data_IF_964737629957
#
_entry.id   IF_964737629957
#
_cell.length_a   1.000
_cell.length_b   1.000
_cell.length_c   1.000
_cell.angle_alpha   90.00
_cell.angle_beta   90.00
_cell.angle_gamma   90.00
#
_symmetry.space_group_name_H-M   'P 1'
#
loop_
_entity.id
_entity.type
_entity.pdbx_description
1 polymer ?
#
# COMPACT_ATOMS: atom_id res chain seq x y z
N UNK A 1 2.59 13.63 -10.79
CA UNK A 1 2.20 12.55 -10.09
C UNK A 1 3.30 12.52 -9.29
N UNK A 2 2.80 12.57 -7.57
CA UNK A 2 4.42 12.36 -6.78
C UNK A 2 4.57 10.69 -6.82
N UNK A 3 5.47 9.79 -6.68
CA UNK A 3 5.75 8.40 -6.39
C UNK A 3 6.06 8.53 -4.71
N UNK A 4 5.28 7.34 -4.17
CA UNK A 4 5.41 7.05 -2.70
C UNK A 4 6.88 6.20 -2.37
N UNK A 5 7.27 6.43 -1.14
CA UNK A 5 8.93 6.33 -1.08
C UNK A 5 9.04 4.42 -0.53
N UNK A 6 7.91 4.13 -0.57
CA UNK A 6 8.05 2.26 -0.76
C UNK A 6 7.69 2.08 -1.80
N UNK A 7 8.24 0.64 -1.92
CA UNK A 7 7.73 -0.43 -3.02
C UNK A 7 6.42 -1.64 -2.39
N UNK A 8 5.63 -1.04 -2.66
CA UNK A 8 4.20 -1.77 -2.49
C UNK A 8 3.42 -2.57 -3.38
N UNK A 9 3.34 -3.61 -2.63
CA UNK A 9 2.33 -4.76 -3.70
C UNK A 9 0.97 -4.15 -4.07
N UNK A 10 0.29 -4.04 -5.02
CA UNK A 10 -1.03 -3.67 -5.28
C UNK A 10 -1.15 -1.99 -5.59
N UNK A 11 0.45 -1.44 -5.24
CA UNK A 11 0.52 -0.15 -5.56
C UNK A 11 -0.61 0.65 -6.89
N UNK A 12 -1.34 1.72 -6.76
CA UNK A 12 -2.01 1.97 -7.55
C UNK A 12 -1.68 3.35 -8.25
N UNK A 13 -0.32 3.95 -8.23
CA UNK A 13 0.38 5.06 -9.23
C UNK A 13 0.02 4.94 -10.50
N UNK A 14 -0.08 3.88 -11.51
CA UNK A 14 -0.45 3.44 -13.08
C UNK A 14 -2.01 4.02 -12.82
N UNK A 15 -3.20 3.06 -11.96
CA UNK A 15 -4.75 3.35 -12.17
C UNK A 15 -4.95 5.18 -11.40
N UNK A 16 -3.82 6.12 -10.86
CA UNK A 16 -4.32 7.43 -10.65
C UNK A 16 -5.01 8.12 -11.85
N UNK A 17 -4.78 7.85 -13.08
CA UNK A 17 -5.30 8.37 -14.28
C UNK A 17 -6.89 7.84 -14.33
N UNK A 18 -7.49 7.16 -13.63
CA UNK A 18 -8.98 6.50 -13.47
C UNK A 18 -9.28 7.11 -12.62
N UNK A 19 -8.47 7.03 -11.22
CA UNK A 19 -9.15 7.38 -9.56
C UNK A 19 -9.45 8.77 -9.84
N UNK A 20 -8.10 9.52 -9.83
CA UNK A 20 -8.28 10.81 -9.53
C UNK A 20 -9.55 11.80 -10.01
N UNK A 21 -10.15 11.81 -10.99
CA UNK A 21 -11.14 12.19 -11.63
C UNK A 21 -12.24 11.95 -11.08
N UNK A 22 -12.35 10.39 -10.24
CA UNK A 22 -13.72 10.18 -9.59
C UNK A 22 -13.70 10.51 -7.98
N UNK A 23 -11.97 10.42 -7.42
CA UNK A 23 -12.00 10.90 -5.72
C UNK A 23 -12.41 12.99 -6.20
N UNK A 24 -11.89 13.46 -7.29
CA UNK A 24 -12.18 14.83 -6.98
C UNK A 24 -11.16 15.73 -6.38
N UNK A 25 -11.72 16.80 -5.73
CA UNK A 25 -10.96 17.70 -4.67
C UNK A 25 -12.12 17.30 -3.23
N UNK A 26 -12.01 16.51 -2.10
CA UNK A 26 -12.97 16.58 -1.63
C UNK A 26 -12.61 17.62 -0.37
N UNK A 27 -13.19 17.78 0.93
CA UNK A 27 -13.08 18.63 1.69
C UNK A 27 -12.02 17.29 2.96
N UNK A 28 -12.25 16.39 2.99
CA UNK A 28 -11.20 15.21 3.83
C UNK A 28 -11.40 14.22 2.87
N UNK A 29 -10.33 13.38 2.99
CA UNK A 29 -10.10 12.30 2.04
C UNK A 29 -9.55 11.13 3.49
N UNK A 30 -10.72 10.40 3.19
CA UNK A 30 -9.89 8.77 4.15
C UNK A 30 -9.82 7.56 3.11
N UNK A 31 -8.43 7.27 3.94
CA UNK A 31 -7.92 5.96 2.53
C UNK A 31 -7.57 5.04 3.86
N UNK A 32 -8.50 3.77 4.37
CA UNK A 32 -8.58 3.25 5.37
C UNK A 32 -7.53 1.94 5.00
N UNK A 33 -7.16 1.79 3.64
CA UNK A 33 -5.94 0.68 3.56
C UNK A 33 -4.63 1.25 2.58
N UNK A 34 -3.85 2.15 3.37
CA UNK A 34 -3.12 3.10 3.01
C UNK A 34 -1.97 2.76 2.22
N UNK A 35 -1.19 1.45 2.54
CA UNK A 35 -0.49 0.44 2.05
C UNK A 35 0.67 1.57 1.64
N UNK A 36 1.37 2.26 0.40
CA UNK A 36 2.31 2.85 -0.02
C UNK A 36 1.29 4.11 -0.31
N UNK A 37 0.35 4.84 0.37
CA UNK A 37 -0.37 6.05 0.08
C UNK A 37 -0.01 6.81 -1.29
N UNK A 38 -0.38 5.80 -2.12
CA UNK A 38 0.15 6.40 -3.41
C UNK A 38 -1.29 7.25 -3.88
N UNK A 39 -2.30 7.10 -3.66
CA UNK A 39 -3.43 8.18 -4.18
C UNK A 39 -3.54 9.07 -3.42
N UNK A 40 -3.26 8.79 -1.86
CA UNK A 40 -3.23 9.90 -0.74
C UNK A 40 -2.31 11.07 -1.21
N UNK A 41 -1.13 10.79 -1.62
CA UNK A 41 0.34 11.68 -1.85
C UNK A 41 -0.30 12.35 -3.59
N UNK A 42 -1.54 11.93 -4.22
CA UNK A 42 -1.66 12.72 -5.08
C UNK A 42 -3.38 13.26 -5.64
N UNK A 43 -3.91 13.03 -4.20
CA UNK A 43 -5.26 13.58 -3.53
C UNK A 43 -5.25 14.84 -3.51
N UNK A 44 -5.94 16.26 -3.57
CA UNK A 44 -5.81 17.43 -2.99
C UNK A 44 -7.08 17.46 -2.21
N UNK A 45 -6.81 17.46 -0.81
CA UNK A 45 -7.93 17.33 0.29
C UNK A 45 -7.17 18.28 1.53
N UNK A 46 -8.09 19.22 2.26
CA UNK A 46 -7.58 20.12 3.29
C UNK A 46 -7.18 18.98 4.25
N UNK A 47 -7.87 18.29 4.71
CA UNK A 47 -7.83 17.42 5.21
C UNK A 47 -7.44 15.09 5.39
N UNK A 48 -6.71 14.85 5.84
CA UNK A 48 -6.63 13.02 5.55
C UNK A 48 -6.51 12.80 7.12
N UNK A 49 -7.14 11.63 6.36
CA UNK A 49 -7.43 10.58 8.01
C UNK A 49 -7.05 8.93 7.07
N UNK A 50 -5.42 8.42 7.00
CA UNK A 50 -4.81 7.60 6.55
C UNK A 50 -4.29 6.18 7.80
N UNK A 51 -4.98 5.33 7.05
CA UNK A 51 -5.38 4.12 7.82
C UNK A 51 -4.07 2.72 7.22
N UNK A 52 -3.82 1.76 7.81
CA UNK A 52 -3.34 0.77 7.93
C UNK A 52 -3.29 0.02 8.79
N UNK A 53 -3.46 -1.73 8.80
CA UNK A 53 -3.35 -2.46 9.75
C UNK A 53 -2.31 -2.88 9.90
N UNK A 54 -0.98 -2.36 9.12
CA UNK A 54 0.16 -2.89 9.42
C UNK A 54 1.16 -1.62 10.09
N UNK A 55 1.19 -1.98 11.35
CA UNK A 55 2.09 -1.22 11.85
C UNK A 55 3.13 -0.40 11.96
N UNK A 56 4.29 -1.09 11.00
CA UNK A 56 5.44 -0.52 10.19
C UNK A 56 5.53 0.40 9.37
N UNK A 57 4.07 0.69 8.44
CA UNK A 57 3.70 1.12 7.57
C UNK A 57 3.37 2.63 8.37
N UNK A 58 2.50 2.44 9.33
CA UNK A 58 2.20 3.80 10.69
C UNK A 58 3.42 4.09 10.96
N UNK A 59 4.17 3.63 11.40
CA UNK A 59 5.60 3.92 12.13
C UNK A 59 6.18 4.47 11.05
N UNK A 60 6.57 4.08 10.47
CA UNK A 60 7.00 4.93 8.93
C UNK A 60 6.61 6.03 8.92
N UNK A 61 5.47 6.37 8.37
CA UNK A 61 4.86 7.32 7.68
C UNK A 61 4.80 8.30 9.28
N UNK A 62 3.93 7.74 9.88
CA UNK A 62 4.09 9.33 11.44
C UNK A 62 5.74 9.25 11.77
N UNK A 63 6.57 9.23 11.65
CA UNK A 63 8.07 9.30 11.64
C UNK A 63 8.87 10.34 10.50
N UNK A 64 8.03 10.16 9.15
CA UNK A 64 9.02 11.25 7.92
C UNK A 64 8.83 12.26 8.35
N UNK A 65 10.14 12.81 8.79
CA UNK A 65 10.33 14.54 8.70
C UNK A 65 11.82 14.47 8.04
N UNK A 66 12.11 15.72 7.93
CA UNK A 66 13.64 16.20 7.74
C UNK A 66 15.19 15.42 8.25
N UNK A 67 14.64 15.11 9.21
CA UNK A 67 15.75 14.67 10.34
C UNK A 67 15.84 12.95 9.74
N UNK A 68 14.62 12.57 9.79
CA UNK A 68 14.31 11.34 9.46
C UNK A 68 15.17 10.96 8.02
N UNK A 69 14.70 11.68 7.36
CA UNK A 69 15.44 11.58 5.74
C UNK A 69 16.56 11.49 5.87
N UNK A 70 17.56 12.17 6.67
CA UNK A 70 18.88 12.11 6.71
C UNK A 70 19.68 11.28 7.96
N UNK A 71 18.95 10.84 8.31
CA UNK A 71 18.85 9.24 9.10
C UNK A 71 19.05 8.47 8.66
N UNK A 72 18.17 8.03 7.30
CA UNK A 72 18.09 7.20 6.56
C UNK A 72 19.24 7.03 5.92
N UNK A 73 19.66 8.32 5.15
CA UNK A 73 20.97 8.28 4.04
C UNK A 73 21.70 7.47 4.74
N UNK A 74 22.26 7.54 5.92
CA UNK A 74 23.50 6.90 6.57
C UNK A 74 23.31 5.44 6.96
N UNK A 75 22.29 4.80 6.19
CA UNK A 75 22.23 3.15 5.93
C UNK A 75 21.93 2.83 4.80
N UNK A 76 21.54 3.74 3.56
CA UNK A 76 21.61 3.61 2.41
C UNK A 76 23.28 3.54 1.94
N UNK A 77 24.13 3.26 2.26
CA UNK A 77 25.91 3.41 1.90
C UNK A 77 26.02 1.93 1.20
N UNK A 78 27.07 1.85 0.55
CA UNK A 78 27.50 0.95 -0.49
C UNK A 78 27.94 -0.05 0.57
N UNK A 79 28.83 -0.06 1.71
CA UNK A 79 28.88 -1.46 2.49
C UNK A 79 27.68 -1.89 2.97
N UNK A 80 26.65 -1.12 2.96
CA UNK A 80 25.46 -2.11 3.49
C UNK A 80 24.83 -2.67 2.51
N UNK A 81 24.86 -2.28 1.44
CA UNK A 81 24.27 -3.13 -0.12
C UNK A 81 25.00 -4.19 -0.24
N UNK A 82 25.18 -5.28 0.84
CA UNK A 82 25.29 -6.61 0.74
C UNK A 82 24.00 -7.94 1.55
N UNK A 83 24.04 -9.10 0.82
CA UNK A 83 23.42 -9.68 1.32
C UNK A 83 23.92 -9.95 3.07
N UNK A 84 24.75 -10.06 3.26
CA UNK A 84 25.15 -9.78 4.58
C UNK A 84 25.11 -9.40 5.75
N UNK A 85 25.12 -7.62 5.22
CA UNK A 85 24.74 -6.39 5.74
C UNK A 85 22.99 -6.53 6.23
N UNK A 86 22.24 -6.81 5.21
CA UNK A 86 20.64 -7.27 4.83
C UNK A 86 20.07 -8.07 5.95
N UNK A 87 20.96 -9.17 6.10
CA UNK A 87 20.42 -10.22 7.38
C UNK A 87 20.47 -9.24 8.82
N UNK A 88 21.72 -8.82 8.52
CA UNK A 88 22.09 -8.29 10.20
C UNK A 88 21.20 -7.30 10.47
N UNK A 89 20.88 -6.46 9.94
CA UNK A 89 19.74 -5.15 9.46
C UNK A 89 18.40 -6.06 9.51
N UNK A 90 18.00 -7.12 9.05
CA UNK A 90 16.83 -7.92 9.26
C UNK A 90 16.69 -8.16 10.59
N UNK A 91 17.82 -8.96 11.20
CA UNK A 91 17.68 -9.21 12.51
C UNK A 91 17.36 -8.16 13.55
N UNK A 92 18.21 -7.39 13.07
CA UNK A 92 18.15 -5.90 14.30
C UNK A 92 16.36 -5.65 14.55
N UNK A 93 16.30 -5.25 13.15
CA UNK A 93 14.35 -4.98 12.88
C UNK A 93 13.79 -5.68 13.48
N UNK A 94 13.48 -7.05 13.66
CA UNK A 94 13.04 -8.47 14.59
C UNK A 94 12.81 -8.36 15.47
N UNK A 95 14.25 -7.74 16.09
CA UNK A 95 14.02 -6.72 17.78
C UNK A 95 14.00 -5.26 18.57
N UNK A 96 13.88 -4.34 17.58
CA UNK A 96 13.75 -3.29 17.71
C UNK A 96 12.15 -2.97 18.02
N UNK A 97 12.20 -2.57 18.81
CA UNK A 97 11.34 -1.95 19.83
C UNK A 97 10.75 -0.06 19.67
N UNK A 98 12.55 0.32 19.28
CA UNK A 98 12.14 2.12 19.27
C UNK A 98 11.52 2.28 17.80
N UNK A 99 10.58 3.10 17.77
CA UNK A 99 9.76 3.03 16.53
C UNK A 99 10.20 3.80 15.31
N UNK A 100 11.27 4.54 15.68
CA UNK A 100 11.76 5.84 14.93
C UNK A 100 12.97 5.21 14.21
N UNK A 101 13.60 3.94 14.98
CA UNK A 101 14.57 3.02 14.42
C UNK A 101 13.87 2.25 13.53
N UNK A 102 12.99 1.51 14.29
CA UNK A 102 12.29 0.56 13.61
C UNK A 102 11.80 1.26 12.49
N UNK A 103 10.96 2.14 12.17
CA UNK A 103 11.02 2.66 10.73
C UNK A 103 11.86 3.02 9.44
N UNK A 104 13.01 3.04 9.76
CA UNK A 104 14.38 3.58 9.12
C UNK A 104 14.80 2.08 9.00
N UNK A 105 14.99 0.87 9.23
CA UNK A 105 15.19 0.00 9.26
C UNK A 105 14.18 -0.65 8.28
N UNK A 106 12.53 -0.67 8.63
CA UNK A 106 11.84 -0.80 7.24
C UNK A 106 11.69 -0.46 6.27
N UNK A 107 12.12 1.14 5.96
CA UNK A 107 12.49 1.09 4.55
C UNK A 107 14.05 0.93 4.16
N UNK A 108 14.63 0.97 4.79
CA UNK A 108 16.22 -0.20 4.20
C UNK A 108 15.33 -1.37 3.71
N UNK A 109 14.97 -2.22 4.52
CA UNK A 109 14.39 -3.61 3.77
C UNK A 109 13.63 -3.67 3.21
N UNK A 110 12.47 -2.94 3.10
CA UNK A 110 11.81 -2.61 1.69
C UNK A 110 12.75 -2.34 0.68
N UNK A 111 13.70 -1.28 0.34
CA UNK A 111 14.51 -1.39 -0.55
C UNK A 111 15.27 -2.11 -1.25
N UNK A 112 15.63 -2.93 -0.14
CA UNK A 112 16.58 -4.20 -0.21
C UNK A 112 16.24 -5.47 -0.74
N UNK A 113 14.87 -5.80 -0.18
CA UNK A 113 14.33 -6.90 -0.07
C UNK A 113 13.76 -7.38 -1.53
N UNK A 114 13.85 -8.74 -1.60
CA UNK A 114 13.28 -9.37 -2.95
C UNK A 114 11.92 -8.46 -3.53
N UNK A 115 12.28 -7.81 -4.60
CA UNK A 115 10.68 -7.48 -5.60
C UNK A 115 10.19 -6.39 -4.89
N UNK A 116 10.76 -5.54 -3.33
CA UNK A 116 10.41 -4.98 -2.26
C UNK A 116 8.96 -5.77 -1.71
N UNK A 117 9.15 -6.67 -1.34
CA UNK A 117 7.91 -7.61 -0.90
C UNK A 117 7.85 -7.13 0.62
N UNK A 118 6.79 -7.01 1.22
CA UNK A 118 6.81 -7.42 2.98
C UNK A 118 6.60 -8.42 3.19
N UNK A 119 6.73 -9.01 3.87
CA UNK A 119 6.11 -10.43 4.48
C UNK A 119 6.90 -10.32 6.08
N UNK A 120 6.13 -10.93 6.82
CA UNK A 120 5.92 -11.38 7.67
C UNK A 120 6.25 -12.85 8.07
N UNK A 121 6.70 -13.55 9.15
CA UNK A 121 6.44 -15.02 9.53
C UNK A 121 5.17 -15.12 10.55
N UNK A 122 4.78 -16.18 11.21
CA UNK A 122 3.99 -16.56 11.96
C UNK A 122 4.35 -16.02 13.73
N UNK A 123 5.42 -15.78 13.95
CA UNK A 123 5.82 -14.92 15.15
C UNK A 123 5.77 -13.41 14.76
N UNK A 124 5.46 -12.54 13.88
CA UNK A 124 5.18 -11.37 13.28
C UNK A 124 7.02 -10.75 13.07
N UNK A 125 7.81 -11.64 12.46
CA UNK A 125 9.37 -11.42 12.34
C UNK A 125 9.45 -11.14 10.57
N UNK A 126 9.96 -10.13 10.47
CA UNK A 126 9.58 -9.74 8.93
C UNK A 126 11.04 -10.90 8.41
N UNK A 127 10.81 -11.70 7.24
CA UNK A 127 11.19 -12.93 6.66
C UNK A 127 11.57 -12.67 4.90
N UNK A 128 11.15 -11.64 4.52
CA UNK A 128 12.01 -11.48 3.06
C UNK A 128 13.35 -11.86 3.00
N UNK A 129 13.71 -12.22 1.77
CA UNK A 129 15.57 -12.56 1.27
C UNK A 129 15.31 -11.71 0.94
N UNK A 130 17.17 -11.37 0.56
CA UNK A 130 17.05 -10.13 0.06
C UNK A 130 17.27 -10.32 -1.27
N UNK A 131 17.19 -9.02 -2.44
CA UNK A 131 16.52 -8.95 -3.45
C UNK A 131 17.55 -8.23 -4.37
N UNK A 132 19.00 -7.99 -4.15
CA UNK A 132 19.42 -7.07 -4.76
C UNK A 132 20.89 -7.99 -5.71
N UNK A 133 20.63 -9.09 -5.59
CA UNK A 133 21.91 -10.36 -5.79
C UNK A 133 21.09 -10.44 -7.38
N UNK A 134 22.43 -10.20 -8.28
CA UNK A 134 21.79 -10.49 -9.66
C UNK A 134 22.76 -11.90 -10.35
N UNK A 135 22.97 -13.14 -10.41
CA UNK A 135 23.81 -13.97 -11.11
C UNK A 135 23.72 -13.81 -12.28
N UNK A 136 24.63 -13.99 -12.98
CA UNK A 136 25.05 -13.66 -14.17
C UNK A 136 24.99 -15.36 -15.06
N UNK A 137 24.23 -15.63 -15.64
CA UNK A 137 23.54 -16.55 -16.12
C UNK A 137 24.61 -16.92 -17.09
N UNK A 138 25.62 -16.45 -17.79
CA UNK A 138 26.78 -17.26 -18.55
C UNK A 138 27.84 -17.39 -17.48
N UNK A 139 28.51 -16.65 -16.83
CA UNK A 139 29.66 -16.59 -15.73
C UNK A 139 29.55 -16.75 -14.64
N UNK A 140 28.06 -17.66 -13.66
CA UNK A 140 28.21 -17.30 -12.55
C UNK A 140 28.54 -16.13 -11.56
N UNK A 141 29.19 -15.40 -11.89
CA UNK A 141 29.34 -13.84 -11.30
C UNK A 141 27.78 -13.45 -10.25
N UNK A 142 28.34 -13.34 -9.16
CA UNK A 142 26.95 -12.23 -8.17
C UNK A 142 27.39 -11.09 -8.28
N UNK A 143 26.46 -10.38 -8.67
CA UNK A 143 26.56 -8.92 -8.75
C UNK A 143 25.66 -7.89 -8.28
N UNK A 144 25.97 -7.08 -6.95
CA UNK A 144 24.80 -6.10 -5.91
C UNK A 144 24.55 -5.21 -7.02
N UNK A 145 23.31 -5.10 -7.50
CA UNK A 145 22.52 -3.82 -7.83
C UNK A 145 22.13 -3.13 -6.61
N UNK A 146 22.97 -1.73 -6.71
CA UNK A 146 22.82 -0.81 -5.78
C UNK A 146 20.58 -0.97 -5.36
N UNK A 147 20.63 -0.35 -4.02
CA UNK A 147 19.29 -0.43 -3.67
C UNK A 147 18.91 1.22 -3.80
N UNK A 148 17.98 1.82 -4.52
CA UNK A 148 17.65 3.53 -4.45
C UNK A 148 16.74 3.65 -3.20
N UNK A 149 18.02 5.23 -2.57
CA UNK A 149 17.45 5.53 -1.44
C UNK A 149 16.32 6.44 -2.07
N UNK A 150 14.84 6.31 -1.25
CA UNK A 150 13.76 7.14 -1.71
C UNK A 150 14.04 8.60 -1.35
N UNK A 151 14.77 9.34 -1.27
CA UNK A 151 15.33 10.96 -1.04
C UNK A 151 13.83 11.84 -1.23
N UNK A 152 13.91 11.81 -2.68
CA UNK A 152 12.75 12.36 -3.94
C UNK A 152 11.79 12.23 -3.12
N UNK A 153 11.41 10.90 -2.79
CA UNK A 153 9.94 10.69 -2.76
C UNK A 153 9.28 10.97 -1.22
N UNK A 154 10.50 10.52 -0.45
CA UNK A 154 10.26 10.90 1.08
C UNK A 154 10.28 12.77 1.58
N UNK A 155 10.79 13.77 0.38
CA UNK A 155 10.97 15.48 0.33
C UNK A 155 9.32 15.60 -0.10
N UNK A 156 9.22 14.56 -1.03
CA UNK A 156 7.59 15.18 -1.76
C UNK A 156 6.53 14.56 -1.29
N UNK A 157 6.60 13.50 -0.16
CA UNK A 157 5.99 13.05 0.85
C UNK A 157 5.65 14.46 1.85
N UNK A 158 6.69 15.07 2.34
CA UNK A 158 6.88 15.82 3.36
C UNK A 158 5.87 17.29 2.76
N UNK A 159 6.57 17.40 1.96
CA UNK A 159 6.32 18.98 1.06
C UNK A 159 4.50 18.40 0.88
N UNK A 160 3.95 17.59 0.55
CA UNK A 160 2.66 17.22 0.63
C UNK A 160 1.39 17.69 1.73
N UNK A 161 2.37 17.04 2.46
CA UNK A 161 1.61 16.66 3.91
C UNK A 161 1.78 18.10 4.81
N UNK A 162 3.18 18.48 4.82
CA UNK A 162 3.37 19.87 5.72
C UNK A 162 2.79 21.07 5.99
N UNK A 163 1.78 21.09 5.60
CA UNK A 163 0.67 22.40 5.96
C UNK A 163 -0.68 21.72 5.91
N UNK A 164 -0.87 20.27 6.06
CA UNK A 164 -2.17 19.97 6.05
C UNK A 164 -2.78 18.94 7.43
N UNK A 165 -3.62 18.88 7.57
CA UNK A 165 -4.35 18.10 8.98
C UNK A 165 -4.16 16.54 8.42
N UNK A 166 -3.18 15.68 8.83
CA UNK A 166 -3.11 14.13 8.36
C UNK A 166 -3.29 13.99 9.75
N UNK A 167 -4.00 12.92 9.84
CA UNK A 167 -4.34 11.16 11.10
C UNK A 167 -3.86 10.38 10.31
N UNK A 168 -2.80 9.81 11.13
CA UNK A 168 -1.98 8.11 10.73
C UNK A 168 -2.57 7.80 11.57
N UNK A 169 -3.21 6.63 11.29
CA UNK A 169 -4.17 5.28 12.16
C UNK A 169 -3.81 4.28 11.92
N UNK A 170 -3.40 3.31 13.02
CA UNK A 170 -3.18 1.59 12.76
C UNK A 170 -4.33 0.91 13.44
N UNK A 171 -5.20 0.70 12.67
CA UNK A 171 -6.25 -0.04 12.91
C UNK A 171 -6.96 -0.68 12.31
N UNK A 172 -8.54 -1.21 12.07
CA UNK A 172 -9.06 -2.16 11.34
C UNK A 172 -9.77 -1.19 10.20
N UNK A 173 -10.62 -1.42 9.32
CA UNK A 173 -11.18 -0.81 8.51
C UNK A 173 -12.14 -0.17 8.32
N UNK A 174 -12.74 -1.67 9.97
CA UNK A 174 -14.06 -1.52 10.04
C UNK A 174 -14.12 -0.74 11.24
N UNK A 175 -12.83 0.05 11.92
CA UNK A 175 -13.37 0.77 12.95
C UNK A 175 -14.40 1.86 12.44
N UNK A 176 -14.98 2.29 13.14
CA UNK A 176 -15.95 3.41 13.17
C UNK A 176 -15.36 4.79 13.52
N UNK A 177 -14.72 4.65 14.50
CA UNK A 177 -13.70 5.90 14.18
C UNK A 177 -13.04 6.68 13.33
N UNK A 178 -12.30 6.06 12.57
CA UNK A 178 -11.99 6.25 11.12
C UNK A 178 -13.07 7.23 10.08
N UNK A 179 -14.34 6.98 10.71
CA UNK A 179 -15.47 7.49 9.37
C UNK A 179 -16.33 8.53 10.77
N UNK A 180 -15.82 8.82 12.08
CA UNK A 180 -16.86 9.47 12.81
C UNK A 180 -17.20 11.03 12.37
N UNK A 181 -16.09 11.93 11.45
CA UNK A 181 -15.73 13.01 11.49
C UNK A 181 -16.45 13.21 9.58
N UNK A 182 -17.17 12.46 9.15
CA UNK A 182 -17.13 12.37 7.74
C UNK A 182 -18.12 12.67 7.37
N UNK A 183 -18.42 13.42 6.32
CA UNK A 183 -19.79 13.79 5.92
C UNK A 183 -19.96 14.20 4.34
N UNK A 184 -21.48 14.78 4.03
CA UNK A 184 -21.13 15.16 3.18
C UNK A 184 -19.93 16.16 2.25
N UNK A 185 -19.19 15.94 0.75
CA UNK A 185 -18.49 16.22 0.17
C UNK A 185 -16.99 15.76 0.46
N UNK A 186 -17.09 14.73 1.60
CA UNK A 186 -16.12 13.84 1.82
C UNK A 186 -15.96 12.54 0.65
N UNK A 187 -14.67 12.00 0.84
CA UNK A 187 -14.57 10.72 0.33
C UNK A 187 -13.67 9.89 1.03
N UNK A 188 -14.38 8.81 0.98
CA UNK A 188 -13.69 7.36 1.20
C UNK A 188 -13.14 6.05 0.09
N UNK A 189 -11.72 6.11 -0.19
CA UNK A 189 -11.19 5.38 -1.02
C UNK A 189 -10.38 4.23 -0.52
N UNK A 190 -11.55 2.76 -0.35
CA UNK A 190 -10.95 1.36 -0.36
C UNK A 190 -10.46 0.75 -1.03
N UNK A 191 -9.44 0.08 -0.64
CA UNK A 191 -8.10 -0.43 -1.73
C UNK A 191 -8.09 -2.23 -0.68
N UNK A 192 -8.88 -2.57 -0.36
CA UNK A 192 -8.64 -3.99 -0.20
C UNK A 192 -7.90 -4.74 -0.18
N UNK A 193 -7.40 -5.90 -0.11
CA UNK A 193 -7.15 -7.39 -1.10
C UNK A 193 -7.62 -7.28 -1.85
N UNK A 194 -7.30 -7.83 -3.12
CA UNK A 194 -8.30 -8.14 -4.15
C UNK A 194 -8.97 -9.48 -4.06
N UNK A 195 -10.25 -9.62 -4.43
CA UNK A 195 -10.91 -11.06 -4.54
C UNK A 195 -9.85 -11.49 -5.52
N UNK A 196 -9.51 -12.91 -5.33
CA UNK A 196 -8.71 -13.56 -6.44
C UNK A 196 -9.02 -13.57 -8.07
N UNK A 197 -8.83 -13.75 -8.60
CA UNK A 197 -9.25 -13.73 -10.27
C UNK A 197 -9.50 -14.72 -10.80
N UNK A 198 -9.36 -15.64 -10.38
CA UNK A 198 -9.84 -17.11 -10.70
C UNK A 198 -10.99 -17.46 -10.62
N UNK A 199 -11.76 -18.27 -11.01
CA UNK A 199 -13.05 -18.93 -11.01
C UNK A 199 -13.30 -19.93 -10.47
N UNK A 200 -12.56 -20.60 -10.01
CA UNK A 200 -12.02 -21.91 -9.23
C UNK A 200 -11.98 -21.99 -7.82
N UNK A 201 -11.92 -20.34 -7.18
CA UNK A 201 -12.63 -20.68 -5.82
C UNK A 201 -13.39 -20.26 -5.34
N UNK A 202 -13.49 -20.91 -4.58
CA UNK A 202 -14.99 -21.28 -3.70
C UNK A 202 -14.82 -19.99 -2.54
N UNK A 203 -16.21 -18.95 -2.75
CA UNK A 203 -15.47 -17.29 -2.03
C UNK A 203 -15.49 -18.28 -0.85
N UNK A 204 -16.41 -18.70 -0.36
CA UNK A 204 -16.55 -19.07 1.02
C UNK A 204 -15.54 -19.82 2.14
N UNK A 205 -14.12 -20.31 1.28
CA UNK A 205 -13.12 -20.47 1.77
C UNK A 205 -12.02 -20.01 1.50
N UNK A 206 -11.90 -18.87 1.21
CA UNK A 206 -10.67 -18.04 0.70
C UNK A 206 -9.99 -16.54 1.77
N UNK A 207 -9.46 -16.74 1.63
CA UNK A 207 -8.14 -15.80 2.64
C UNK A 207 -7.27 -15.26 1.10
N UNK A 208 -7.64 -14.34 1.07
CA UNK A 208 -5.92 -13.42 0.04
C UNK A 208 -5.38 -12.18 1.10
N UNK A 209 -3.93 -12.97 1.55
CA UNK A 209 -3.32 -12.07 2.61
C UNK A 209 -4.10 -11.65 3.94
N UNK A 210 -4.44 -12.75 4.60
CA UNK A 210 -5.24 -12.71 5.48
C UNK A 210 -6.97 -11.87 5.56
N UNK A 211 -7.40 -11.46 4.33
CA UNK A 211 -8.65 -10.67 4.13
C UNK A 211 -9.62 -11.68 3.83
N UNK A 212 -10.72 -11.85 4.66
CA UNK A 212 -11.76 -13.11 4.23
C UNK A 212 -13.16 -12.22 3.45
N UNK A 213 -13.63 -13.36 2.87
CA UNK A 213 -15.28 -13.43 2.51
C UNK A 213 -16.07 -12.65 3.21
N UNK A 214 -15.53 -12.87 4.68
CA UNK A 214 -16.92 -12.04 5.03
C UNK A 214 -16.89 -10.51 5.40
N UNK A 215 -15.26 -10.43 5.28
CA UNK A 215 -14.62 -8.98 5.57
C UNK A 215 -14.80 -8.30 4.04
N UNK A 216 -15.24 -8.92 2.31
CA UNK A 216 -15.56 -8.35 1.82
C UNK A 216 -16.86 -8.05 1.80
N UNK A 217 -18.08 -9.02 1.85
CA UNK A 217 -19.11 -8.50 2.71
C UNK A 217 -19.40 -7.62 3.22
N UNK A 218 -18.32 -7.48 4.65
CA UNK A 218 -18.64 -5.97 5.61
C UNK A 218 -18.17 -4.92 5.10
N UNK A 219 -17.17 -4.66 4.31
CA UNK A 219 -16.75 -3.77 3.61
C UNK A 219 -17.59 -3.30 2.35
N UNK A 220 -18.71 -3.87 1.79
CA UNK A 220 -18.97 -3.44 0.66
C UNK A 220 -20.88 -2.82 1.55
N UNK A 221 -20.81 -3.40 2.78
CA UNK A 221 -21.87 -2.93 3.76
C UNK A 221 -21.66 -1.81 4.32
N UNK A 222 -20.59 -1.73 4.36
CA UNK A 222 -19.75 -0.43 5.23
C UNK A 222 -20.04 0.78 4.18
N UNK A 223 -19.71 0.44 3.15
CA UNK A 223 -19.29 1.70 1.78
C UNK A 223 -21.11 1.89 1.21
N UNK A 224 -21.40 0.89 1.64
CA UNK A 224 -23.44 1.15 1.07
C UNK A 224 -23.61 2.09 2.67
N UNK A 225 -23.43 1.96 3.73
CA UNK A 225 -23.65 2.79 4.32
C UNK A 225 -23.06 4.73 4.96
N UNK A 226 -21.88 4.38 4.39
CA UNK A 226 -21.15 5.75 4.23
C UNK A 226 -21.70 6.22 3.14
N UNK A 227 -22.09 5.95 1.80
CA UNK A 227 -22.86 6.42 0.99
C UNK A 227 -24.65 6.98 1.51
N UNK A 228 -24.95 6.48 2.35
CA UNK A 228 -26.23 6.81 2.51
C UNK A 228 -26.32 7.99 3.82
N UNK A 229 -24.83 8.32 4.24
CA UNK A 229 -24.72 9.63 4.52
C UNK A 229 -23.96 10.65 3.91
N UNK A 230 -24.52 10.46 2.82
CA UNK A 230 -23.74 11.68 1.83
C UNK A 230 -22.21 11.70 1.70
N UNK A 231 -21.29 10.65 1.97
CA UNK A 231 -19.99 10.54 1.86
C UNK A 231 -20.06 9.74 0.67
N UNK A 232 -18.92 10.51 -0.20
CA UNK A 232 -18.60 9.60 -1.88
C UNK A 232 -17.77 8.34 -1.37
N UNK A 233 -18.00 7.31 -1.98
CA UNK A 233 -17.23 6.07 -1.37
C UNK A 233 -17.00 5.52 -2.64
N UNK A 234 -15.38 5.05 -2.83
CA UNK A 234 -14.89 4.72 -4.00
C UNK A 234 -14.16 3.21 -3.13
N UNK A 235 -14.38 1.99 -4.02
CA UNK A 235 -14.03 0.68 -3.86
C UNK A 235 -12.88 0.42 -5.46
N UNK A 236 -12.13 -0.21 -4.79
CA UNK A 236 -11.52 -0.80 -6.08
C UNK A 236 -10.92 -2.53 -5.76
N UNK A 237 -11.21 -3.15 -6.67
CA UNK A 237 -11.13 -4.29 -6.95
C UNK A 237 -10.67 -5.29 -8.02
N UNK A 238 -10.88 -6.34 -8.32
CA UNK A 238 -11.06 -7.45 -9.67
C UNK A 238 -12.23 -6.99 -10.06
N UNK A 239 -12.29 -7.12 -11.57
CA UNK A 239 -13.33 -7.53 -11.94
C UNK A 239 -14.16 -8.68 -12.24
N UNK A 240 -14.78 -9.41 -11.09
CA UNK A 240 -14.95 -10.68 -11.38
C UNK A 240 -16.35 -10.78 -10.80
N UNK A 241 -17.22 -11.57 -11.06
CA UNK A 241 -19.05 -11.54 -11.05
C UNK A 241 -19.49 -11.85 -9.66
N UNK A 242 -18.87 -12.01 -8.60
CA UNK A 242 -18.59 -12.09 -7.20
C UNK A 242 -18.72 -10.40 -6.94
N UNK A 243 -17.76 -9.72 -7.04
CA UNK A 243 -17.45 -8.34 -7.08
C UNK A 243 -17.80 -7.30 -7.42
N UNK A 244 -18.57 -7.70 -8.62
CA UNK A 244 -19.77 -7.03 -9.68
C UNK A 244 -21.24 -7.25 -8.77
N UNK A 245 -21.58 -8.29 -7.79
CA UNK A 245 -22.43 -8.52 -6.73
C UNK A 245 -22.40 -8.34 -5.92
N UNK A 246 -21.28 -8.29 -5.12
CA UNK A 246 -20.80 -6.93 -4.03
C UNK A 246 -20.98 -5.93 -3.86
N UNK A 247 -21.03 -4.87 -5.31
CA UNK A 247 -20.70 -3.52 -5.79
C UNK A 247 -22.05 -3.40 -6.28
N UNK A 248 -23.22 -4.30 -6.39
CA UNK A 248 -24.28 -3.72 -7.60
C UNK A 248 -25.13 -2.42 -7.57
N UNK A 249 -25.10 -1.98 -6.24
CA UNK A 249 -25.56 -0.79 -5.86
C UNK A 249 -25.19 0.34 -6.36
N UNK A 250 -23.30 0.18 -6.84
CA UNK A 250 -22.49 1.13 -7.39
C UNK A 250 -22.34 1.25 -8.65
N UNK A 251 -21.63 2.78 -8.90
CA UNK A 251 -21.64 2.51 -10.60
C UNK A 251 -20.28 1.70 -10.45
N UNK A 252 -19.93 1.02 -11.41
CA UNK A 252 -19.00 0.50 -11.83
C UNK A 252 -18.18 0.79 -13.28
N UNK A 253 -16.55 1.34 -12.97
CA UNK A 253 -15.96 1.44 -13.72
C UNK A 253 -14.81 0.46 -14.24
N UNK A 254 -15.13 -0.44 -15.16
CA UNK A 254 -14.33 -1.50 -15.09
C UNK A 254 -12.85 -0.36 -16.22
N UNK A 255 -11.30 -1.42 -15.12
CA UNK A 255 -10.07 -0.90 -16.17
C UNK A 255 -9.96 -2.06 -16.48
N UNK A 256 -8.54 -1.39 -17.41
CA UNK A 256 -7.74 -2.69 -17.68
C UNK A 256 -5.99 -1.81 -17.44
N UNK A 257 -5.63 -3.19 -15.88
CA UNK A 257 -4.58 -2.68 -15.72
C UNK A 257 -3.30 -3.62 -16.43
N UNK A 258 -1.99 -3.69 -16.18
CA UNK A 258 -1.30 -4.29 -16.96
C UNK A 258 0.16 -4.34 -15.25
N UNK A 259 0.00 -5.54 -15.65
CA UNK A 259 0.54 -5.71 -14.29
C UNK A 259 2.32 -6.14 -14.39
N UNK A 260 3.03 -6.13 -13.67
CA UNK A 260 4.53 -5.80 -13.56
C UNK A 260 5.27 -6.84 -12.69
N UNK A 261 4.53 -7.54 -11.88
CA UNK A 261 5.09 -8.80 -10.97
C UNK A 261 4.39 -10.36 -11.59
N UNK A 262 5.07 -10.56 -12.46
CA UNK A 262 4.42 -12.28 -12.96
C UNK A 262 6.17 -13.33 -12.29
N UNK A 263 5.79 -14.04 -11.47
CA UNK A 263 6.64 -15.16 -10.78
C UNK A 263 6.99 -15.61 -12.26
N UNK A 264 6.81 -15.93 -13.51
CA UNK A 264 7.58 -16.18 -14.94
C UNK A 264 7.63 -14.92 -15.38
N UNK A 265 8.74 -14.37 -16.09
CA UNK A 265 9.13 -13.49 -16.57
C UNK A 265 8.98 -13.84 -18.83
N UNK A 266 7.15 -13.50 -19.13
CA UNK A 266 6.96 -13.87 -20.38
C UNK A 266 5.61 -13.88 -20.44
N UNK A 267 4.66 -14.03 -19.39
CA UNK A 267 3.12 -13.37 -19.84
C UNK A 267 2.63 -12.48 -19.11
N UNK A 268 2.94 -10.96 -19.65
CA UNK A 268 2.13 -9.94 -19.01
C UNK A 268 0.41 -9.99 -19.37
N UNK A 269 0.05 -10.82 -18.71
CA UNK A 269 -1.35 -10.71 -18.65
C UNK A 269 -1.84 -9.03 -18.21
N UNK A 270 -2.75 -8.91 -18.80
CA UNK A 270 -3.45 -7.66 -18.41
C UNK A 270 -4.64 -8.11 -17.28
N UNK A 271 -4.70 -7.66 -16.04
CA UNK A 271 -5.79 -7.76 -15.49
C UNK A 271 -7.30 -6.76 -15.43
N UNK A 272 -8.02 -7.66 -15.39
CA UNK A 272 -9.46 -6.67 -15.32
C UNK A 272 -9.60 -6.27 -13.81
N UNK A 273 -9.78 -5.06 -13.53
CA UNK A 273 -9.92 -4.50 -12.19
C UNK A 273 -11.33 -3.64 -12.98
N UNK A 274 -12.11 -3.22 -11.31
CA UNK A 274 -13.26 -2.34 -11.52
C UNK A 274 -13.19 -1.48 -10.53
N UNK A 275 -13.50 -0.29 -10.36
CA UNK A 275 -14.04 0.89 -9.99
C UNK A 275 -15.32 0.93 -9.64
N UNK A 276 -15.88 1.00 -8.14
CA UNK A 276 -16.90 1.35 -7.67
C UNK A 276 -17.25 2.43 -7.25
N UNK A 277 -18.27 3.12 -7.42
CA UNK A 277 -18.24 4.43 -7.06
C UNK A 277 -19.63 4.72 -6.73
N UNK A 278 -20.19 4.57 -5.08
CA UNK A 278 -21.14 5.14 -4.79
C UNK A 278 -21.47 6.77 -4.43
#
# INVERSE_FOLDING_TARGET
>A
MIKPPLKWAGNKFRVLPHLLPLIGTPTRYCEPFGGSLSVALNVQAYEYILNDINSDLHSLYTNIDIEFVSDCAKIFVDDNNTRQRYIEIRNKFNSETDARERAKLFLYLNKHAFNGLCRYNSKGEFNVPYGKENKNSKTGVIENTKAHFPEKEMLDFIATFNNRCVEFTNTTFSNELLYESLGEGDVVYFDPPYVPASETANFTSYATDGFTSDQQVELAQLAESLASKGIRVIVSNHDVPITRELYKNATIYPIQVTRTIAAKGGSRKKASELIAVY
#
